data_IF_218144917438
#
_entry.id   IF_218144917438
#
_cell.length_a   1.000
_cell.length_b   1.000
_cell.length_c   1.000
_cell.angle_alpha   90.00
_cell.angle_beta   90.00
_cell.angle_gamma   90.00
#
_symmetry.space_group_name_H-M   'P 1'
#
loop_
_entity.id
_entity.type
_entity.pdbx_description
1 polymer ?
#
# COMPACT_ATOMS: atom_id res chain seq x y z
N UNK A 1 7.60 12.57 2.51
CA UNK A 1 7.86 10.97 3.41
C UNK A 1 9.19 10.55 3.81
N UNK A 2 10.58 11.23 3.37
CA UNK A 2 11.72 11.58 3.64
C UNK A 2 11.91 12.34 4.82
N UNK A 3 11.51 13.28 4.96
CA UNK A 3 11.37 13.89 6.52
C UNK A 3 10.76 13.22 7.34
N UNK A 4 9.95 12.95 7.34
CA UNK A 4 9.34 11.87 8.09
C UNK A 4 10.12 10.67 8.67
N UNK A 5 10.32 10.16 7.73
CA UNK A 5 11.71 8.89 7.94
C UNK A 5 12.63 9.27 8.87
N UNK A 6 13.25 10.64 7.89
CA UNK A 6 14.25 10.99 9.00
C UNK A 6 14.36 11.75 10.73
N UNK A 7 13.38 11.83 10.81
CA UNK A 7 12.71 12.59 11.66
C UNK A 7 12.53 11.72 13.07
N UNK A 8 11.85 9.89 12.37
CA UNK A 8 11.39 8.96 13.28
C UNK A 8 12.59 8.17 13.12
N UNK A 9 14.10 8.23 12.44
CA UNK A 9 15.16 7.24 12.17
C UNK A 9 14.27 6.23 12.06
N UNK A 10 13.99 5.94 10.81
CA UNK A 10 13.00 4.69 10.28
C UNK A 10 13.96 4.46 8.80
N UNK A 11 13.89 3.33 8.47
CA UNK A 11 14.32 3.01 7.39
C UNK A 11 12.92 3.19 6.18
N UNK A 12 13.34 3.60 4.47
CA UNK A 12 12.02 3.29 3.85
C UNK A 12 12.74 2.81 2.81
N UNK A 13 11.89 2.05 2.00
CA UNK A 13 12.08 1.82 0.78
C UNK A 13 11.03 1.12 -0.11
N UNK A 14 10.86 1.26 -1.59
CA UNK A 14 9.85 1.13 -2.36
C UNK A 14 10.27 -0.17 -3.22
N UNK A 15 9.16 -0.98 -2.60
CA UNK A 15 9.54 -2.69 -2.94
C UNK A 15 8.46 -3.24 -3.17
N UNK A 16 7.05 -2.27 -3.22
CA UNK A 16 5.71 -2.63 -3.86
C UNK A 16 5.70 -1.95 -5.28
N UNK A 17 5.27 -3.23 -6.45
CA UNK A 17 5.25 -2.86 -7.83
C UNK A 17 3.81 -3.51 -8.15
N UNK A 18 3.73 -2.52 -9.90
CA UNK A 18 2.43 -3.50 -9.79
C UNK A 18 2.82 -4.95 -10.95
N UNK A 19 2.56 -6.04 -10.91
CA UNK A 19 2.32 -7.37 -11.35
C UNK A 19 2.36 -7.11 -12.99
N UNK A 20 1.20 -6.40 -13.00
CA UNK A 20 0.02 -5.93 -14.36
C UNK A 20 -0.39 -4.93 -14.00
N UNK A 21 -0.74 -3.99 -15.51
CA UNK A 21 -1.85 -3.23 -15.42
C UNK A 21 -2.94 -3.21 -14.80
N UNK A 22 -3.07 -2.23 -14.31
CA UNK A 22 -4.71 -1.53 -13.35
C UNK A 22 -5.06 -0.54 -14.33
N UNK A 23 -6.65 -0.24 -14.17
CA UNK A 23 -7.20 0.56 -14.77
C UNK A 23 -7.23 1.86 -13.81
N UNK A 24 -7.30 3.56 -14.32
CA UNK A 24 -7.31 4.23 -13.76
C UNK A 24 -8.65 4.23 -12.30
N UNK A 25 -8.31 4.38 -11.38
CA UNK A 25 -9.20 4.51 -10.06
C UNK A 25 -10.39 5.67 -10.41
N UNK A 26 -10.30 6.63 -10.79
CA UNK A 26 -11.26 7.57 -11.44
C UNK A 26 -12.06 6.57 -12.18
N UNK A 27 -13.63 7.41 -11.52
CA UNK A 27 -15.13 6.82 -11.82
C UNK A 27 -15.19 5.40 -11.00
N UNK A 28 -14.43 4.57 -10.82
CA UNK A 28 -14.64 3.47 -10.48
C UNK A 28 -15.27 3.33 -9.22
N UNK A 29 -16.48 2.50 -8.72
CA UNK A 29 -16.73 2.47 -7.05
C UNK A 29 -15.62 1.69 -6.30
N UNK A 30 -16.08 1.28 -5.14
CA UNK A 30 -15.60 0.91 -3.59
C UNK A 30 -15.28 -0.14 -4.50
N UNK A 31 -16.00 -1.37 -4.82
CA UNK A 31 -16.28 -2.59 -5.22
C UNK A 31 -14.88 -2.64 -6.33
N UNK A 32 -16.00 -1.97 -7.86
CA UNK A 32 -14.44 -1.93 -8.91
C UNK A 32 -13.23 -1.69 -8.47
N UNK A 33 -12.83 -0.82 -7.85
CA UNK A 33 -11.46 -0.51 -7.19
C UNK A 33 -10.80 -1.56 -6.49
N UNK A 34 -11.41 -2.75 -5.38
CA UNK A 34 -10.65 -3.50 -5.04
C UNK A 34 -10.52 -4.67 -6.11
N UNK A 35 -11.43 -4.74 -6.82
CA UNK A 35 -11.73 -5.96 -7.88
C UNK A 35 -10.41 -5.50 -9.15
N UNK A 36 -10.25 -4.07 -9.64
CA UNK A 36 -8.96 -3.68 -10.17
C UNK A 36 -7.79 -4.09 -9.28
N UNK A 37 -7.56 -3.81 -7.91
CA UNK A 37 -6.08 -4.05 -7.69
C UNK A 37 -6.09 -5.44 -6.80
N UNK A 38 -6.61 -6.48 -6.85
CA UNK A 38 -6.83 -7.71 -6.19
C UNK A 38 -5.86 -8.07 -7.14
N UNK A 39 -4.63 -8.79 -6.29
CA UNK A 39 -3.53 -9.72 -6.96
C UNK A 39 -2.62 -8.55 -8.06
N UNK A 40 -2.92 -7.32 -7.66
CA UNK A 40 -2.45 -6.38 -8.55
C UNK A 40 -0.55 -6.16 -8.25
N UNK A 41 -0.39 -6.76 -6.82
CA UNK A 41 0.86 -5.90 -6.25
C UNK A 41 1.60 -7.05 -6.37
N UNK A 42 2.99 -6.88 -6.10
CA UNK A 42 3.84 -7.65 -6.03
C UNK A 42 5.23 -7.01 -4.70
N UNK A 43 5.86 -8.00 -4.60
CA UNK A 43 7.36 -7.46 -3.88
C UNK A 43 8.50 -7.85 -4.36
N UNK A 44 9.45 -6.90 -4.27
CA UNK A 44 11.00 -6.71 -4.79
C UNK A 44 11.72 -6.71 -3.85
N UNK A 45 13.27 -7.19 -4.08
CA UNK A 45 14.24 -6.76 -3.14
C UNK A 45 14.25 -6.87 -1.59
N UNK A 46 13.24 -7.86 -1.14
CA UNK A 46 12.82 -8.04 0.03
C UNK A 46 13.73 -8.62 1.03
N UNK A 47 14.84 -9.00 0.75
CA UNK A 47 16.12 -10.09 0.96
C UNK A 47 16.81 -9.10 2.08
N UNK A 48 16.77 -7.71 2.05
CA UNK A 48 17.36 -6.55 3.07
C UNK A 48 15.83 -6.35 3.92
N UNK A 49 14.91 -6.69 3.89
CA UNK A 49 13.63 -6.00 4.59
C UNK A 49 13.51 -6.80 6.27
N UNK A 50 13.93 -6.13 7.13
CA UNK A 50 13.55 -6.80 8.49
C UNK A 50 12.65 -6.00 9.26
N UNK A 51 11.94 -6.77 10.28
CA UNK A 51 10.92 -6.50 11.16
C UNK A 51 9.44 -5.63 10.84
N UNK A 52 8.93 -5.17 11.82
CA UNK A 52 7.01 -4.81 11.34
C UNK A 52 7.72 -3.49 10.37
N UNK A 53 6.80 -3.73 8.90
CA UNK A 53 6.49 -2.47 8.36
C UNK A 53 4.96 -2.04 8.65
N UNK A 54 5.07 -0.28 8.33
CA UNK A 54 4.15 0.27 7.98
C UNK A 54 3.68 0.72 6.74
N UNK A 55 2.79 0.65 6.38
CA UNK A 55 2.65 1.12 5.10
C UNK A 55 2.51 2.90 4.99
N UNK A 56 2.76 3.41 4.13
CA UNK A 56 2.47 4.92 3.71
C UNK A 56 1.79 5.13 2.26
N UNK A 57 0.52 5.62 2.61
CA UNK A 57 -0.03 6.52 1.05
C UNK A 57 -0.65 7.44 1.24
N UNK A 58 -0.44 8.21 0.32
CA UNK A 58 -0.55 9.73 0.55
C UNK A 58 -2.44 10.07 0.49
N UNK A 59 -3.18 8.89 0.19
CA UNK A 59 -5.04 9.32 0.39
C UNK A 59 -5.20 7.79 0.82
N UNK A 60 -6.48 7.69 1.69
CA UNK A 60 -7.18 6.81 1.61
C UNK A 60 -8.64 7.00 0.89
N UNK A 61 -9.30 6.23 0.58
CA UNK A 61 -10.53 6.15 -0.13
C UNK A 61 -11.10 5.23 0.43
N UNK A 62 -11.10 4.07 -0.52
CA UNK A 62 -11.82 2.88 0.12
C UNK A 62 -10.69 1.62 0.74
N UNK A 63 -9.47 1.83 1.11
CA UNK A 63 -9.08 1.54 1.50
C UNK A 63 -8.72 0.00 0.57
N UNK A 64 -8.76 0.16 -1.04
CA UNK A 64 -8.32 -1.29 -1.63
C UNK A 64 -6.64 -1.06 -1.91
N UNK A 65 -5.99 0.26 -1.40
CA UNK A 65 -4.68 -0.01 -2.21
C UNK A 65 -3.85 -0.29 -1.03
N UNK A 66 -4.16 -0.26 0.19
CA UNK A 66 -3.57 -0.75 1.63
C UNK A 66 -3.55 -1.79 1.55
N UNK A 67 -4.98 -2.70 1.25
CA UNK A 67 -5.15 -4.20 1.69
C UNK A 67 -3.94 -4.54 0.53
N UNK A 68 -4.54 -4.85 -0.61
CA UNK A 68 -3.87 -5.04 -1.74
C UNK A 68 -2.21 -5.18 -1.37
N UNK A 69 -1.40 -3.88 -0.63
CA UNK A 69 -0.45 -3.93 -0.67
C UNK A 69 0.09 -4.78 1.00
N UNK A 70 -0.61 -4.68 1.76
CA UNK A 70 -0.94 -5.62 2.71
C UNK A 70 -0.61 -7.21 2.43
N UNK A 71 -2.07 -7.69 1.55
CA UNK A 71 -1.64 -8.22 0.92
C UNK A 71 -0.38 -9.18 0.33
N UNK A 72 -0.09 -7.98 -0.77
CA UNK A 72 1.44 -8.38 -1.11
C UNK A 72 2.31 -8.90 -0.71
N UNK A 73 2.88 -7.88 0.80
CA UNK A 73 3.61 -8.22 1.61
C UNK A 73 3.25 -9.05 2.58
N UNK A 74 1.97 -9.61 2.86
CA UNK A 74 1.99 -10.98 3.66
C UNK A 74 2.31 -11.85 2.77
N UNK A 75 2.37 -11.77 1.58
CA UNK A 75 2.20 -13.40 0.50
C UNK A 75 4.00 -13.34 0.01
N UNK A 76 4.73 -12.43 0.90
CA UNK A 76 6.22 -11.54 0.64
C UNK A 76 6.70 -12.51 1.85
N UNK A 77 5.92 -13.03 2.92
CA UNK A 77 6.58 -12.95 4.08
C UNK A 77 6.84 -12.04 5.48
N UNK A 78 6.10 -10.94 5.01
CA UNK A 78 6.69 -9.58 5.61
C UNK A 78 5.46 -8.98 6.61
N UNK A 79 5.98 -9.01 7.62
CA UNK A 79 4.61 -8.75 8.56
C UNK A 79 4.32 -7.17 8.63
N UNK A 80 2.77 -6.41 7.97
CA UNK A 80 2.75 -5.18 8.19
C UNK A 80 1.52 -5.20 9.53
N UNK A 81 2.41 -3.95 10.10
CA UNK A 81 1.79 -4.07 11.76
C UNK A 81 0.73 -2.64 11.52
N UNK A 82 1.04 -1.64 10.68
CA UNK A 82 0.17 -0.89 10.71
C UNK A 82 0.26 0.27 9.05
N UNK A 83 -0.79 0.59 8.82
CA UNK A 83 -0.92 1.68 8.28
C UNK A 83 -1.08 3.33 8.05
N UNK A 84 -0.61 4.34 7.82
CA UNK A 84 -0.36 5.77 8.05
C UNK A 84 -0.86 6.75 6.55
N UNK A 85 -1.90 7.17 6.37
CA UNK A 85 -2.35 7.78 5.33
C UNK A 85 -2.46 9.95 6.29
N UNK A 86 -2.40 11.14 5.09
CA UNK A 86 -2.13 11.87 5.52
C UNK A 86 -3.98 12.65 5.11
N UNK A 87 -4.37 11.80 4.46
CA UNK A 87 -6.29 12.42 3.77
C UNK A 87 -6.95 10.95 3.92
N UNK A 88 -8.23 11.06 4.59
CA UNK A 88 -9.25 10.21 4.60
C UNK A 88 -10.27 10.26 3.77
N UNK A 89 -11.01 10.13 2.91
CA UNK A 89 -11.52 10.99 1.79
C UNK A 89 -12.78 10.14 2.49
N UNK A 90 -14.17 11.04 2.75
CA UNK A 90 -15.43 10.31 3.32
C UNK A 90 -15.80 8.96 1.84
N UNK A 91 -16.31 7.94 2.20
CA UNK A 91 -17.43 7.39 1.29
C UNK A 91 -18.17 8.30 0.67
N UNK A 92 -18.42 8.01 -0.69
CA UNK A 92 -19.56 9.16 -1.15
C UNK A 92 -21.07 7.56 -1.34
N UNK A 93 -21.78 8.07 -0.29
CA UNK A 93 -22.68 7.61 -0.35
C UNK A 93 -23.84 7.72 -1.54
#
# INVERSE_FOLDING_TARGET
METICEELQVSYSNILFHKRRVQDQSGLNAQQRMQNLVGAFGVENRARIYGDIVLIDDVVTTGSTLREASRALSAGGLKVSAAITACVAQPLR
#
